data_IF_055670929001
#
_entry.id   IF_055670929001
#
_cell.length_a   1.000
_cell.length_b   1.000
_cell.length_c   1.000
_cell.angle_alpha   90.00
_cell.angle_beta   90.00
_cell.angle_gamma   90.00
#
_symmetry.space_group_name_H-M   'P 1'
#
loop_
_entity.id
_entity.type
_entity.pdbx_description
1 polymer ?
#
# COMPACT_ATOMS: atom_id res chain seq x y z
N UNK A 1 12.51 -6.14 -0.11
CA UNK A 1 13.76 -5.42 0.11
C UNK A 1 14.95 -5.93 -0.77
N UNK A 2 15.28 -6.62 -0.09
CA UNK A 2 16.87 -7.31 -0.15
C UNK A 2 16.22 -8.81 -1.45
N UNK A 3 15.37 -9.48 -1.84
CA UNK A 3 14.83 -10.29 -2.96
C UNK A 3 14.61 -9.51 -4.08
N UNK A 4 14.50 -7.53 -3.99
CA UNK A 4 14.40 -6.73 -4.99
C UNK A 4 15.87 -5.91 -4.82
N UNK A 5 16.84 -6.21 -4.51
CA UNK A 5 18.01 -5.84 -4.54
C UNK A 5 17.92 -4.28 -3.82
N UNK A 6 17.02 -3.75 -3.36
CA UNK A 6 16.59 -2.73 -2.80
C UNK A 6 17.21 -2.14 -1.53
N UNK A 7 18.05 -0.81 -1.10
CA UNK A 7 18.28 -0.83 -0.06
C UNK A 7 16.99 0.19 1.37
N UNK A 8 16.50 0.54 0.21
CA UNK A 8 15.36 2.17 0.17
C UNK A 8 13.96 2.04 -0.35
N UNK A 9 13.05 2.24 -0.37
CA UNK A 9 11.79 2.60 -0.95
C UNK A 9 11.84 4.29 -1.49
N UNK A 10 11.32 3.85 -2.67
CA UNK A 10 11.15 5.61 -2.79
C UNK A 10 9.83 5.84 -2.82
N UNK A 11 8.69 5.14 -2.97
CA UNK A 11 6.88 5.12 -2.08
C UNK A 11 6.66 4.91 -1.42
N UNK A 12 6.14 4.73 -0.69
CA UNK A 12 5.56 3.79 0.35
C UNK A 12 3.87 4.23 0.41
N UNK A 13 2.58 2.86 -0.01
CA UNK A 13 1.26 3.10 -0.23
C UNK A 13 0.65 2.16 0.96
N UNK A 14 -0.26 3.00 1.48
CA UNK A 14 -0.91 2.13 2.76
C UNK A 14 -2.45 2.00 2.08
N UNK A 15 -2.84 0.98 2.83
CA UNK A 15 -4.63 1.04 2.64
C UNK A 15 -5.25 0.31 3.06
N UNK A 16 -6.20 1.14 3.51
CA UNK A 16 -7.63 0.23 4.57
C UNK A 16 -7.82 -0.70 3.86
N UNK A 17 -8.04 -1.19 2.58
CA UNK A 17 -8.14 -2.34 1.65
C UNK A 17 -7.25 -3.52 1.39
N UNK A 18 -7.55 -4.58 1.06
CA UNK A 18 -7.25 -5.39 0.58
C UNK A 18 -6.47 -5.13 -0.78
N UNK A 19 -4.96 -5.75 -0.53
CA UNK A 19 -4.50 -5.99 -1.82
C UNK A 19 -5.26 -6.81 -3.05
N UNK A 20 -5.77 -5.88 -3.69
CA UNK A 20 -5.80 -6.65 -5.00
C UNK A 20 -5.45 -6.49 -6.54
N UNK A 21 -4.55 -6.96 -6.98
CA UNK A 21 -3.81 -6.54 -8.40
C UNK A 21 -4.87 -6.35 -9.40
N UNK A 22 -5.56 -5.52 -9.36
CA UNK A 22 -6.65 -5.06 -10.02
C UNK A 22 -6.72 -3.75 -10.51
N UNK A 23 -7.23 -3.35 -11.68
CA UNK A 23 -6.91 -2.11 -12.34
C UNK A 23 -8.17 -0.83 -11.86
N UNK A 24 -9.28 -1.72 -11.14
CA UNK A 24 -10.23 -1.25 -10.51
C UNK A 24 -9.87 -0.62 -9.20
N UNK A 25 -8.73 -1.40 -8.88
CA UNK A 25 -8.34 -0.99 -7.23
C UNK A 25 -7.51 0.72 -7.60
N UNK A 26 -7.91 1.37 -7.16
CA UNK A 26 -6.99 2.70 -7.11
C UNK A 26 -6.05 2.81 -6.20
N UNK A 27 -5.33 2.44 -5.23
CA UNK A 27 -4.19 2.54 -4.81
C UNK A 27 -3.34 1.44 -5.06
N UNK A 28 -3.78 0.43 -5.87
CA UNK A 28 -3.07 -0.70 -6.92
C UNK A 28 -2.66 -0.09 -8.13
N UNK A 29 -3.82 0.58 -9.15
CA UNK A 29 -3.30 1.01 -10.48
C UNK A 29 -2.22 2.07 -10.35
N UNK A 30 -2.28 2.99 -8.88
CA UNK A 30 -1.28 3.86 -8.59
C UNK A 30 -0.02 3.52 -8.39
N UNK A 31 0.19 2.08 -7.47
CA UNK A 31 1.34 1.42 -7.55
C UNK A 31 2.02 1.14 -8.58
N UNK A 32 0.84 0.41 -9.22
CA UNK A 32 1.86 -0.14 -11.09
C UNK A 32 1.94 1.08 -11.70
N UNK A 33 1.31 2.00 -11.60
CA UNK A 33 1.51 3.04 -12.58
C UNK A 33 3.25 3.81 -12.13
N UNK A 34 3.37 4.00 -11.18
CA UNK A 34 4.72 4.32 -10.72
C UNK A 34 5.68 3.30 -10.69
N UNK A 35 5.72 2.55 -10.58
CA UNK A 35 6.32 0.79 -10.54
C UNK A 35 6.90 1.18 -11.96
N UNK A 36 5.87 1.09 -13.48
CA UNK A 36 6.27 1.45 -14.51
C UNK A 36 7.04 2.58 -15.22
N UNK A 37 7.19 3.15 -14.34
CA UNK A 37 7.92 4.55 -14.23
C UNK A 37 9.48 4.39 -13.63
N UNK A 38 9.96 3.33 -12.91
CA UNK A 38 11.25 2.74 -12.33
C UNK A 38 11.14 3.53 -10.54
N UNK A 39 9.73 3.33 -10.15
CA UNK A 39 10.30 4.08 -8.59
C UNK A 39 9.80 2.78 -8.02
N UNK A 40 10.42 2.61 -6.56
CA UNK A 40 10.65 1.41 -6.09
C UNK A 40 9.56 1.87 -5.17
N UNK A 41 8.30 1.12 -5.70
CA UNK A 41 7.04 1.02 -4.55
C UNK A 41 6.89 0.28 -3.23
N UNK A 42 6.15 0.31 -2.39
CA UNK A 42 6.22 -0.23 -1.31
C UNK A 42 4.40 -0.43 -0.96
N UNK A 43 3.81 -1.57 -0.98
CA UNK A 43 2.16 -1.33 -0.62
C UNK A 43 2.16 -2.06 0.53
N UNK A 44 1.30 -1.21 1.50
CA UNK A 44 0.80 -2.26 3.13
C UNK A 44 -0.81 -1.75 2.76
N UNK A 45 -1.41 -3.45 2.81
CA UNK A 45 -2.65 -3.45 2.99
C UNK A 45 -3.22 -3.75 4.45
N UNK A 46 -3.69 -3.22 4.78
CA UNK A 46 -4.82 -3.29 6.05
C UNK A 46 -3.46 -3.20 7.45
N UNK A 47 -3.10 -2.28 7.74
CA UNK A 47 -1.95 -2.90 8.95
C UNK A 47 -2.73 -2.39 10.57
N UNK A 48 -1.90 -3.15 11.08
CA UNK A 48 -2.31 -3.38 12.39
C UNK A 48 -2.76 -1.61 12.68
N UNK A 49 -3.84 -1.58 13.23
CA UNK A 49 -4.16 0.07 14.06
C UNK A 49 -3.26 -0.02 15.42
N UNK A 50 -3.31 -0.71 16.34
CA UNK A 50 -2.46 -1.25 17.29
C UNK A 50 -1.31 -1.03 17.44
N UNK A 51 -0.66 -1.48 16.74
CA UNK A 51 0.68 -1.15 16.43
C UNK A 51 1.59 -0.38 15.17
N UNK A 52 2.63 0.34 15.15
CA UNK A 52 3.26 0.63 14.16
C UNK A 52 4.06 0.09 13.24
N UNK A 53 4.10 -1.14 14.28
CA UNK A 53 5.41 -2.66 13.16
C UNK A 53 4.99 -3.03 11.98
N UNK A 54 3.72 -2.72 11.44
CA UNK A 54 3.43 -3.23 9.88
C UNK A 54 3.64 -1.91 8.87
N UNK A 55 3.83 -1.09 9.56
CA UNK A 55 4.41 0.73 8.87
C UNK A 55 5.77 0.93 8.68
N UNK A 56 6.64 0.76 10.42
CA UNK A 56 8.64 0.65 10.34
C UNK A 56 8.96 -0.35 8.98
N UNK A 57 8.21 -2.13 9.67
CA UNK A 57 8.80 -2.71 8.63
C UNK A 57 9.65 -2.41 7.24
N UNK A 58 9.17 -1.56 6.46
CA UNK A 58 9.30 -1.31 5.28
C UNK A 58 10.67 -0.21 5.57
N UNK A 59 10.56 0.84 6.23
CA UNK A 59 12.02 1.79 6.34
C UNK A 59 11.13 2.92 6.35
N UNK A 60 11.73 4.15 6.20
CA UNK A 60 11.44 5.26 5.65
C UNK A 60 11.56 5.75 4.06
N UNK A 61 10.08 5.95 3.08
CA UNK A 61 10.69 6.10 1.80
C UNK A 61 11.22 7.35 1.49
N UNK A 62 12.08 7.35 0.81
CA UNK A 62 12.71 8.40 -0.18
C UNK A 62 11.89 9.73 -0.69
N UNK A 63 10.54 9.66 -1.45
CA UNK A 63 9.98 10.46 -1.77
C UNK A 63 8.51 10.78 -0.49
N UNK A 64 7.76 9.91 -0.50
CA UNK A 64 6.46 10.10 -0.11
C UNK A 64 6.02 8.94 0.73
N UNK A 65 4.86 8.66 1.58
CA UNK A 65 4.06 7.93 1.53
C UNK A 65 2.93 8.44 1.01
N UNK A 66 2.02 7.51 0.75
CA UNK A 66 0.66 7.74 0.35
C UNK A 66 -0.70 6.64 1.21
N UNK A 67 -1.58 8.14 1.36
CA UNK A 67 -2.87 6.80 2.35
C UNK A 67 -4.01 6.76 1.81
N UNK A 68 -4.29 5.59 1.51
CA UNK A 68 -5.67 5.45 0.82
C UNK A 68 -6.79 4.62 1.98
N UNK A 69 -8.02 4.98 2.18
CA UNK A 69 -9.00 4.03 2.84
C UNK A 69 -9.21 2.63 1.84
N UNK A 70 -9.11 2.81 0.54
CA UNK A 70 -9.00 1.68 -0.38
C UNK A 70 -10.19 2.13 -1.08
N UNK A 71 -10.77 1.02 -2.01
CA UNK A 71 -12.08 1.36 -2.97
C UNK A 71 -13.33 0.50 -1.82
N UNK A 72 -13.29 0.19 -1.22
CA UNK A 72 -14.28 -0.45 -0.08
C UNK A 72 -14.63 1.07 1.08
N UNK A 73 -15.90 1.37 0.91
CA UNK A 73 -15.92 2.38 2.23
C UNK A 73 -16.08 1.44 3.68
N UNK A 74 -15.73 2.37 4.54
CA UNK A 74 -16.19 1.16 6.05
C UNK A 74 -17.87 0.73 6.25
N UNK A 75 -18.79 1.33 5.39
CA UNK A 75 -20.23 0.98 6.01
C UNK A 75 -20.10 -0.41 4.67
N UNK A 76 -20.18 -0.32 3.72
CA UNK A 76 -19.95 -1.21 2.61
C UNK A 76 -19.42 -2.56 3.28
N UNK A 77 -18.16 -2.64 3.83
CA UNK A 77 -17.43 -3.46 4.26
C UNK A 77 -18.08 -4.30 5.48
N UNK A 78 -18.51 -3.24 6.63
CA UNK A 78 -19.32 -3.94 7.60
C UNK A 78 -20.35 -4.90 6.86
N UNK A 79 -20.55 -4.40 6.07
CA UNK A 79 -22.50 -5.45 5.27
C UNK A 79 -21.74 -6.58 4.33
N UNK A 80 -20.50 -6.60 3.96
CA UNK A 80 -20.22 -7.73 2.72
C UNK A 80 -19.30 -8.04 2.91
N UNK A 81 -18.76 -7.88 4.18
CA UNK A 81 -17.22 -8.97 4.76
C UNK A 81 -18.01 -9.87 5.52
N UNK A 82 -18.59 -10.87 5.00
CA UNK A 82 -18.85 -12.11 6.18
C UNK A 82 -18.05 -13.06 6.19
#
# INVERSE_FOLDING_TARGET
MAARGWDELDILIVSGDAYVDHPAFGPVLITRFLEGRGYRVGFIAQPRWDSPADLLRMGRPRLFVGVSAGNLDSMLNKLTAQ
#
